data_IF_999798701398
#
_entry.id   IF_999798701398
#
_cell.length_a   1.000
_cell.length_b   1.000
_cell.length_c   1.000
_cell.angle_alpha   90.00
_cell.angle_beta   90.00
_cell.angle_gamma   90.00
#
_symmetry.space_group_name_H-M   'P 1'
#
loop_
_entity.id
_entity.type
_entity.pdbx_description
1 polymer ?
#
# COMPACT_ATOMS: atom_id res chain seq x y z
N UNK A 1 -11.12 -7.66 -37.14
CA UNK A 1 -11.24 -8.66 -36.18
C UNK A 1 -10.12 -8.16 -35.02
N UNK A 2 -10.52 -6.84 -34.20
CA UNK A 2 -9.12 -6.68 -33.27
C UNK A 2 -8.89 -7.60 -32.15
N UNK A 3 -8.71 -8.43 -32.03
CA UNK A 3 -7.32 -9.39 -30.90
C UNK A 3 -7.15 -7.81 -29.61
N UNK A 4 -7.95 -7.44 -29.02
CA UNK A 4 -7.55 -7.43 -27.55
C UNK A 4 -7.22 -8.46 -27.34
N UNK A 5 -5.88 -8.33 -27.42
CA UNK A 5 -4.82 -8.95 -26.31
C UNK A 5 -5.33 -9.17 -24.85
N UNK A 6 -6.08 -9.55 -23.99
CA UNK A 6 -6.48 -9.31 -22.49
C UNK A 6 -4.82 -8.70 -21.64
N UNK A 7 -4.63 -7.26 -21.89
CA UNK A 7 -3.72 -6.53 -21.23
C UNK A 7 -4.16 -7.00 -19.73
N UNK A 8 -3.07 -7.98 -18.67
CA UNK A 8 -3.68 -7.69 -17.34
C UNK A 8 -3.45 -6.07 -16.96
N UNK A 9 -4.60 -5.83 -16.39
CA UNK A 9 -4.86 -4.85 -15.81
C UNK A 9 -3.50 -4.22 -14.75
N UNK A 10 -3.54 -3.01 -14.64
CA UNK A 10 -2.49 -2.30 -13.96
C UNK A 10 -2.71 -3.25 -12.09
N UNK A 11 -3.93 -2.72 -11.91
CA UNK A 11 -4.22 -3.51 -10.64
C UNK A 11 -3.63 -4.74 -10.01
N UNK A 12 -3.97 -5.67 -11.29
CA UNK A 12 -3.70 -7.72 -11.36
C UNK A 12 -2.00 -7.24 -11.34
N UNK A 13 -1.56 -6.73 -11.57
CA UNK A 13 0.36 -6.33 -12.20
C UNK A 13 0.65 -6.58 -10.28
N UNK A 14 0.21 -5.12 -10.15
CA UNK A 14 0.62 -4.91 -8.52
C UNK A 14 0.27 -5.41 -7.85
N UNK A 15 -0.91 -6.43 -7.59
CA UNK A 15 -1.33 -7.69 -6.73
C UNK A 15 -0.19 -8.61 -7.04
N UNK A 16 0.24 -8.91 -8.51
CA UNK A 16 0.96 -9.76 -8.29
C UNK A 16 2.34 -9.70 -7.61
N UNK A 17 2.78 -8.57 -7.89
CA UNK A 17 4.06 -8.04 -6.64
C UNK A 17 4.22 -7.99 -5.67
N UNK A 18 2.76 -7.73 -5.21
CA UNK A 18 2.46 -7.83 -3.38
C UNK A 18 3.00 -9.32 -3.48
N UNK A 19 2.07 -10.10 -4.25
CA UNK A 19 1.96 -11.69 -3.47
C UNK A 19 3.50 -12.27 -3.48
N UNK A 20 4.85 -11.91 -4.40
CA UNK A 20 5.66 -12.50 -4.14
C UNK A 20 6.78 -11.85 -2.77
N UNK A 21 6.19 -11.19 -2.15
CA UNK A 21 6.39 -11.20 -1.02
C UNK A 21 5.43 -11.13 0.51
N UNK A 22 5.97 -11.41 1.49
CA UNK A 22 5.15 -12.02 2.99
C UNK A 22 4.97 -10.36 3.55
N UNK A 23 5.75 -9.11 2.76
CA UNK A 23 5.26 -8.21 4.00
C UNK A 23 4.31 -7.08 3.68
N UNK A 24 3.55 -7.62 2.31
CA UNK A 24 2.46 -7.01 2.73
C UNK A 24 1.01 -7.19 3.11
N UNK A 25 1.37 -8.94 3.86
CA UNK A 25 0.69 -9.47 4.76
C UNK A 25 0.74 -8.73 6.04
N UNK A 26 1.69 -7.82 6.43
CA UNK A 26 1.28 -7.27 7.96
C UNK A 26 0.69 -5.92 8.04
N UNK A 27 0.38 -5.45 6.67
CA UNK A 27 -0.55 -4.23 6.48
C UNK A 27 -1.75 -4.17 6.97
N UNK A 28 -2.13 -5.56 7.43
CA UNK A 28 -3.56 -5.63 7.99
C UNK A 28 -4.49 -5.28 6.71
N UNK A 29 -4.20 -5.49 5.34
CA UNK A 29 -5.24 -5.01 4.19
C UNK A 29 -6.50 -5.95 4.17
N UNK A 30 -7.68 -4.95 4.35
CA UNK A 30 -8.70 -5.10 4.20
C UNK A 30 -9.31 -5.63 2.82
N UNK A 31 -9.24 -6.62 2.47
CA UNK A 31 -9.45 -6.89 0.96
C UNK A 31 -10.83 -6.99 0.61
N UNK A 32 -11.94 -6.66 1.50
CA UNK A 32 -13.33 -6.46 1.39
C UNK A 32 -13.49 -4.75 0.36
N UNK A 33 -12.32 -3.83 0.74
CA UNK A 33 -11.68 -2.40 0.31
C UNK A 33 -11.12 -2.59 -1.44
N UNK A 34 -11.08 -3.69 -1.70
CA UNK A 34 -9.88 -3.58 -2.96
C UNK A 34 -10.31 -2.55 -3.54
N UNK A 35 -10.55 -1.75 -4.54
CA UNK A 35 -10.82 -1.03 -5.51
C UNK A 35 -9.72 -1.17 -7.07
N UNK A 36 -9.79 -2.06 -7.94
CA UNK A 36 -9.57 -1.61 -9.57
C UNK A 36 -9.62 -0.44 -9.89
N UNK A 37 -8.40 0.43 -10.37
CA UNK A 37 -8.06 1.79 -10.81
C UNK A 37 -8.39 0.94 -12.69
N UNK A 38 -8.01 2.29 -13.19
CA UNK A 38 -7.62 2.29 -14.39
C UNK A 38 -5.84 1.86 -14.92
N UNK A 39 -5.30 2.93 -14.12
CA UNK A 39 -4.08 2.14 -13.76
C UNK A 39 -3.33 2.30 -12.45
N UNK A 40 -4.16 1.52 -12.21
CA UNK A 40 -3.68 1.27 -10.61
C UNK A 40 -4.97 0.21 -9.87
N UNK A 41 -4.84 -0.06 -8.08
CA UNK A 41 -5.24 -0.48 -7.13
C UNK A 41 -5.19 0.85 -6.21
N UNK A 42 -6.30 0.52 -5.19
CA UNK A 42 -6.38 0.71 -4.18
C UNK A 42 -6.90 0.28 -3.11
N UNK A 43 -6.68 0.48 -1.48
CA UNK A 43 -7.38 -0.89 -0.48
C UNK A 43 -6.87 -0.05 0.51
N UNK A 44 -7.82 -0.59 1.79
CA UNK A 44 -7.46 -0.03 3.20
C UNK A 44 -6.63 -1.05 3.98
N UNK A 45 -5.84 -0.37 4.83
CA UNK A 45 -4.92 -0.70 5.67
C UNK A 45 -5.14 -0.33 6.67
N UNK A 46 -4.70 -1.48 7.96
CA UNK A 46 -4.69 -1.06 9.50
C UNK A 46 -2.86 -1.17 10.06
N UNK A 47 -2.22 -0.72 9.15
CA UNK A 47 -0.94 -0.70 9.89
C UNK A 47 -0.59 -0.26 11.07
N UNK A 48 0.22 -0.40 11.82
CA UNK A 48 1.17 0.02 13.05
C UNK A 48 1.14 1.55 12.93
N UNK A 49 1.89 2.05 11.65
CA UNK A 49 1.65 3.56 11.34
C UNK A 49 1.00 4.18 10.85
N UNK A 50 -0.24 3.60 10.10
CA UNK A 50 -1.02 4.18 9.36
C UNK A 50 -2.19 3.55 9.78
N UNK A 51 -3.42 3.64 10.12
CA UNK A 51 -4.88 2.85 9.31
C UNK A 51 -5.73 3.98 8.14
N UNK A 52 -5.76 3.90 7.04
CA UNK A 52 -6.63 4.17 6.35
C UNK A 52 -5.96 3.69 4.58
N UNK A 53 -6.60 4.76 3.75
CA UNK A 53 -6.38 4.32 2.40
C UNK A 53 -4.89 4.01 1.63
N UNK A 54 -4.66 3.17 1.09
CA UNK A 54 -3.37 3.12 0.26
C UNK A 54 -4.13 3.05 -1.49
N UNK A 55 -3.20 4.17 -1.96
CA UNK A 55 -3.47 3.88 -3.51
C UNK A 55 -2.41 4.21 -4.14
N UNK A 56 -2.08 3.00 -5.15
CA UNK A 56 -0.82 3.23 -5.97
C UNK A 56 -1.50 2.80 -7.31
N UNK A 57 -0.93 3.82 -8.25
CA UNK A 57 -1.18 4.56 -9.11
C UNK A 57 0.31 4.47 -10.32
N UNK A 58 0.49 3.66 -11.56
CA UNK A 58 1.12 3.79 -12.44
C UNK A 58 1.14 4.88 -13.37
N UNK A 59 2.03 5.10 -13.54
CA UNK A 59 2.25 6.44 -14.30
C UNK A 59 3.46 6.11 -15.61
N UNK A 60 2.86 5.72 -16.87
CA UNK A 60 3.24 5.27 -18.17
C UNK A 60 4.04 6.03 -18.62
N UNK A 61 4.00 7.56 -18.58
CA UNK A 61 5.00 8.38 -19.21
C UNK A 61 6.39 8.40 -18.35
N UNK A 62 6.86 8.61 -17.04
CA UNK A 62 7.62 8.48 -15.87
C UNK A 62 8.54 6.30 -15.99
N UNK A 63 7.62 5.46 -16.02
CA UNK A 63 7.63 4.00 -15.62
C UNK A 63 7.97 4.00 -14.44
N UNK A 64 7.00 5.02 -13.85
CA UNK A 64 7.05 4.58 -12.53
C UNK A 64 5.93 4.74 -11.29
N UNK A 65 5.75 4.72 -9.97
CA UNK A 65 4.17 4.53 -9.40
C UNK A 65 4.28 6.02 -8.58
N UNK A 66 2.95 6.28 -8.39
CA UNK A 66 2.85 6.97 -7.40
C UNK A 66 2.05 6.42 -6.61
N UNK A 67 2.48 6.74 -4.86
CA UNK A 67 1.54 5.82 -4.18
C UNK A 67 1.30 7.27 -3.28
N UNK A 68 -0.56 7.57 -2.81
CA UNK A 68 -1.75 7.90 -1.97
C UNK A 68 -2.00 7.65 -0.49
N UNK A 69 -1.29 7.81 0.24
CA UNK A 69 -1.64 7.32 1.41
C UNK A 69 -2.42 8.60 2.34
N UNK A 70 -3.76 8.16 2.56
CA UNK A 70 -5.01 8.71 2.81
C UNK A 70 -4.94 8.40 4.37
N UNK A 71 -4.68 9.06 5.87
CA UNK A 71 -5.31 8.39 6.96
C UNK A 71 -6.81 8.79 7.38
N UNK A 72 -6.98 7.52 7.98
CA UNK A 72 -8.61 7.59 7.98
C UNK A 72 -8.75 8.83 9.57
N UNK A 73 -7.87 9.16 10.17
CA UNK A 73 -8.19 9.84 11.32
C UNK A 73 -7.87 11.60 11.05
N UNK A 74 -7.07 11.70 10.04
CA UNK A 74 -7.13 12.85 9.43
C UNK A 74 -6.77 12.99 7.99
N UNK A 75 -7.44 13.63 7.09
CA UNK A 75 -7.87 13.21 5.81
C UNK A 75 -7.16 14.42 5.24
N UNK A 76 -6.41 15.66 5.66
CA UNK A 76 -5.74 16.69 5.42
C UNK A 76 -4.33 15.98 5.52
N UNK A 77 -4.14 14.78 6.27
CA UNK A 77 -2.26 14.64 6.30
C UNK A 77 -2.44 13.82 4.92
N UNK A 78 -3.13 13.64 3.83
CA UNK A 78 -2.53 12.88 2.57
C UNK A 78 -0.80 12.72 2.39
N UNK A 79 -0.77 11.70 2.52
CA UNK A 79 0.71 11.76 1.69
C UNK A 79 1.07 11.61 0.42
N UNK A 80 1.17 11.98 -1.00
CA UNK A 80 1.86 11.54 -2.05
C UNK A 80 3.27 11.46 -1.84
N UNK A 81 3.60 10.59 -2.35
CA UNK A 81 4.99 9.78 -2.87
C UNK A 81 4.73 9.47 -4.31
N UNK A 82 5.91 9.95 -4.90
CA UNK A 82 5.97 10.44 -6.59
C UNK A 82 7.44 9.99 -6.55
N UNK A 83 7.72 8.84 -8.17
CA UNK A 83 8.79 8.62 -8.85
C UNK A 83 9.22 7.07 -8.03
N UNK A 84 8.13 6.16 -7.57
CA UNK A 84 8.49 5.22 -6.96
C UNK A 84 8.81 4.21 -8.18
N UNK A 85 10.08 3.22 -8.35
CA UNK A 85 10.16 2.71 -9.06
C UNK A 85 9.71 1.16 -8.26
N UNK A 86 9.50 0.09 -9.71
CA UNK A 86 9.05 -1.39 -9.08
C UNK A 86 10.03 -1.85 -7.92
N UNK A 87 10.98 -2.05 -7.95
CA UNK A 87 11.76 -2.62 -6.91
C UNK A 87 11.60 -1.68 -5.40
N UNK A 88 11.16 -1.00 -5.22
CA UNK A 88 10.92 0.35 -4.40
C UNK A 88 9.88 0.05 -3.92
N UNK A 89 8.75 -0.16 -4.29
CA UNK A 89 6.98 -0.25 -4.29
C UNK A 89 7.27 -0.70 -2.88
N UNK A 90 7.26 -2.18 -2.34
CA UNK A 90 6.69 -2.73 -1.50
C UNK A 90 7.50 -1.80 -0.35
N UNK A 91 9.10 -1.78 -0.42
CA UNK A 91 9.98 -0.96 0.78
C UNK A 91 8.91 0.29 1.19
N UNK A 92 8.54 0.86 0.20
CA UNK A 92 8.01 2.72 0.03
C UNK A 92 6.30 2.29 0.95
N UNK A 93 5.85 1.56 0.57
CA UNK A 93 4.56 1.88 1.26
C UNK A 93 4.91 0.74 2.80
N UNK A 94 5.49 -0.20 2.84
CA UNK A 94 5.83 -0.69 3.99
C UNK A 94 6.32 0.04 4.99
N UNK A 95 7.71 1.08 4.72
CA UNK A 95 8.23 2.13 5.54
C UNK A 95 7.34 3.51 5.95
N UNK A 96 6.24 3.13 5.60
CA UNK A 96 4.96 4.47 5.79
C UNK A 96 3.71 3.78 6.36
N UNK A 97 3.53 2.51 6.27
CA UNK A 97 2.46 1.94 6.87
C UNK A 97 2.22 1.10 7.90
N UNK A 98 3.66 0.18 8.44
CA UNK A 98 4.30 -0.42 9.33
C UNK A 98 5.04 -0.89 9.82
N UNK A 99 6.39 -0.37 8.94
CA UNK A 99 8.17 -0.81 9.39
C UNK A 99 8.40 0.21 10.24
N UNK A 100 8.61 0.27 11.48
CA UNK A 100 9.53 0.98 12.28
C UNK A 100 10.60 0.22 12.55
N UNK A 101 12.01 0.85 12.66
CA UNK A 101 12.67 1.21 13.60
C UNK A 101 12.75 0.99 15.15
N UNK A 102 13.01 -0.40 16.43
CA UNK A 102 12.05 -0.41 17.64
C UNK A 102 10.82 -1.08 17.38
N UNK A 103 10.38 -2.04 16.10
CA UNK A 103 8.96 -2.93 16.02
C UNK A 103 8.84 -3.58 18.00
N UNK A 104 10.01 -4.30 18.17
CA UNK A 104 9.31 -5.15 19.55
C UNK A 104 9.04 -4.34 20.64
N UNK A 105 9.74 -3.22 20.89
CA UNK A 105 9.99 -1.79 21.98
C UNK A 105 8.53 -1.30 21.79
N UNK A 106 7.86 -0.88 20.47
CA UNK A 106 6.73 -0.21 20.54
C UNK A 106 5.32 -1.54 20.64
N UNK A 107 5.60 -2.56 20.22
CA UNK A 107 4.47 -3.39 20.54
C UNK A 107 4.20 -3.85 21.95
N UNK A 108 5.61 -4.14 22.79
CA UNK A 108 5.46 -4.50 23.96
C UNK A 108 5.07 -3.17 25.29
N UNK A 109 5.10 -2.17 24.12
CA UNK A 109 4.45 -0.66 24.66
C UNK A 109 3.22 -0.70 24.52
N UNK A 110 2.75 -1.05 23.68
CA UNK A 110 1.00 -1.07 23.13
C UNK A 110 0.28 -2.07 23.78
N UNK A 111 0.98 -2.87 24.20
CA UNK A 111 0.18 -4.58 24.84
C UNK A 111 0.22 -3.89 26.10
N UNK A 112 1.18 -3.51 26.73
CA UNK A 112 0.74 -2.50 28.29
C UNK A 112 -0.45 -1.88 28.16
N UNK A 113 -0.68 -1.05 27.48
CA UNK A 113 -1.24 0.31 27.37
C UNK A 113 -3.12 -0.35 27.50
N UNK A 114 -2.92 -1.68 26.72
CA UNK A 114 -4.86 -2.26 26.68
C UNK A 114 -4.58 -3.29 28.17
N UNK A 115 -3.96 -3.59 29.04
CA UNK A 115 -3.69 -3.94 29.86
C UNK A 115 -4.74 -3.53 31.21
N UNK A 116 -4.73 -2.05 31.18
CA UNK A 116 -5.10 -1.18 31.69
C UNK A 116 -7.06 -0.60 31.87
#
# INVERSE_FOLDING_TARGET
MNTTENKPSMARYIWRIFQHSAIPLSWGICFASVRTLSNGTEFHVQGFKMTGYVRVEYDEGSDTFTITLTPDDNKENRKIIENVYLDNLISVIDENVEYCEDYETKIRQWLRKQAV
#
